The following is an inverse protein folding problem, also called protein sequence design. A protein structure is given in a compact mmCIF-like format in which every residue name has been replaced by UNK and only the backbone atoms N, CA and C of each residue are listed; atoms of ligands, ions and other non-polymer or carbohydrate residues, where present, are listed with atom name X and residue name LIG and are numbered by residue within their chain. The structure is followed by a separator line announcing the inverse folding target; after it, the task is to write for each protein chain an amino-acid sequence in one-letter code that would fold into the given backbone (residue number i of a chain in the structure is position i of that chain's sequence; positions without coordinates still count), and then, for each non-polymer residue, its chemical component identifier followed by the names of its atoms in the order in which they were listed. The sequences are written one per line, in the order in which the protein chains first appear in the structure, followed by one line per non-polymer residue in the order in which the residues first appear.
data_IF_828107271168
#
_entry.id   IF_828107271168
#
_cell.length_a   1.000
_cell.length_b   1.000
_cell.length_c   1.000
_cell.angle_alpha   90.00
_cell.angle_beta   90.00
_cell.angle_gamma   90.00
#
_symmetry.space_group_name_H-M   'P 1'
#
loop_
_entity.id
_entity.type
_entity.pdbx_description
1 polymer ?
#
# COMPACT_ATOMS: atom_id res chain seq x y z
N UNK A 1 -17.21 14.37 -16.77
CA UNK A 1 -15.43 14.41 -16.21
C UNK A 1 -15.71 13.32 -14.88
N UNK A 2 -15.95 12.48 -15.47
CA UNK A 2 -15.78 10.74 -14.60
C UNK A 2 -14.45 10.31 -14.84
N UNK A 3 -13.88 10.09 -15.86
CA UNK A 3 -12.81 9.48 -15.97
C UNK A 3 -11.65 9.47 -15.35
N UNK A 4 -11.64 10.00 -14.19
CA UNK A 4 -9.96 10.36 -13.16
C UNK A 4 -11.11 9.29 -11.78
N UNK A 5 -11.90 9.49 -11.75
CA UNK A 5 -12.85 8.34 -10.58
C UNK A 5 -12.81 6.63 -10.88
N UNK A 6 -13.35 6.49 -12.31
CA UNK A 6 -12.88 5.12 -12.93
C UNK A 6 -11.43 4.53 -13.11
N UNK A 7 -10.77 5.42 -13.49
CA UNK A 7 -9.57 5.22 -13.48
C UNK A 7 -8.75 5.03 -11.95
N UNK A 8 -8.86 5.87 -11.09
CA UNK A 8 -8.44 5.56 -10.24
C UNK A 8 -8.96 4.07 -9.24
N UNK A 9 -10.77 3.73 -9.55
CA UNK A 9 -11.27 2.84 -8.86
C UNK A 9 -10.40 1.34 -10.15
N UNK A 10 -10.63 1.59 -10.83
CA UNK A 10 -9.43 0.35 -11.47
C UNK A 10 -7.87 0.22 -10.76
N UNK A 11 -7.43 1.05 -10.74
CA UNK A 11 -6.06 1.37 -10.04
C UNK A 11 -6.42 0.14 -8.70
N UNK A 12 -7.07 1.14 -8.46
CA UNK A 12 -7.08 0.49 -6.99
C UNK A 12 -7.81 -1.18 -6.75
N UNK A 13 -8.67 -1.93 -7.91
CA UNK A 13 -9.10 -3.21 -7.82
C UNK A 13 -7.64 -3.76 -8.46
N UNK A 14 -7.09 -3.23 -9.41
CA UNK A 14 -5.71 -4.22 -10.01
C UNK A 14 -4.89 -4.07 -8.64
N UNK A 15 -4.68 -3.53 -8.11
CA UNK A 15 -3.26 -3.04 -6.62
C UNK A 15 -4.49 -4.63 -5.79
N UNK A 16 -5.25 -4.02 -5.41
CA UNK A 16 -6.11 -5.17 -4.64
C UNK A 16 -5.54 -6.87 -5.15
N UNK A 17 -6.53 -6.88 -6.36
CA UNK A 17 -5.77 -8.35 -6.97
C UNK A 17 -4.09 -9.18 -7.26
N UNK A 18 -3.66 -8.07 -7.35
CA UNK A 18 -2.29 -8.27 -7.30
C UNK A 18 -1.28 -8.11 -5.79
N UNK A 19 -2.17 -7.40 -4.75
CA UNK A 19 -1.72 -8.08 -3.52
C UNK A 19 -2.45 -9.23 -3.18
N UNK A 20 -3.20 -10.09 -3.20
CA UNK A 20 -3.47 -10.71 -3.12
C UNK A 20 -3.35 -12.25 -3.52
N UNK A 21 -3.01 -11.91 -5.41
CA UNK A 21 -1.95 -12.92 -5.72
C UNK A 21 -0.50 -12.98 -5.00
N UNK A 22 0.36 -11.90 -4.34
CA UNK A 22 1.47 -11.95 -3.43
C UNK A 22 0.77 -12.43 -1.85
N UNK A 23 -0.36 -12.76 -1.42
CA UNK A 23 -0.69 -13.25 -0.73
C UNK A 23 -0.20 -11.85 0.68
N UNK A 24 -0.36 -10.57 0.55
CA UNK A 24 0.07 -9.73 1.23
C UNK A 24 -1.02 -9.25 2.10
N UNK A 25 -1.00 -8.90 3.30
CA UNK A 25 -2.00 -8.83 4.65
C UNK A 25 -2.66 -7.28 4.49
N UNK A 26 -3.68 -7.16 3.51
CA UNK A 26 -4.24 -6.75 3.25
C UNK A 26 -5.36 -6.15 4.05
N UNK A 27 -5.72 -5.31 4.96
CA UNK A 27 -6.71 -4.51 5.93
C UNK A 27 -8.58 -4.44 4.49
N UNK A 28 -9.11 -4.83 4.84
CA UNK A 28 -10.55 -4.43 4.13
C UNK A 28 -10.12 -3.14 3.82
N UNK A 29 -10.55 -2.42 2.40
CA UNK A 29 -10.74 -0.93 2.29
C UNK A 29 -11.32 -0.61 0.69
N UNK A 30 -12.37 -0.24 0.35
CA UNK A 30 -13.14 0.17 -0.86
C UNK A 30 -12.73 1.83 -1.31
N UNK A 31 -12.17 1.82 -0.92
CA UNK A 31 -10.73 3.54 -0.62
C UNK A 31 -9.70 3.21 -1.16
N UNK A 32 -9.07 4.85 -1.60
CA UNK A 32 -8.09 4.59 -2.78
C UNK A 32 -7.01 4.77 -1.48
N UNK A 33 -7.21 4.63 -0.45
CA UNK A 33 -6.20 4.15 0.98
C UNK A 33 -6.49 2.29 1.31
N UNK A 34 -5.26 1.90 0.79
CA UNK A 34 -4.93 0.32 1.32
C UNK A 34 -4.36 0.15 1.80
N UNK A 35 -4.39 -0.16 3.07
CA UNK A 35 -3.68 -0.28 4.22
C UNK A 35 -3.27 -1.48 4.24
N UNK A 36 -1.89 -2.11 4.59
CA UNK A 36 -1.43 -3.58 4.81
C UNK A 36 -0.56 -3.31 6.51
N UNK A 37 -1.41 -4.53 7.00
CA UNK A 37 -1.13 -4.49 7.82
C UNK A 37 0.26 -5.34 8.48
N UNK A 38 1.18 -4.25 8.94
CA UNK A 38 2.06 -5.02 9.39
C UNK A 38 2.46 -5.41 11.02
N UNK A 39 1.97 -5.34 11.43
CA UNK A 39 1.56 -5.22 13.11
C UNK A 39 2.42 -4.71 14.08
N UNK A 40 3.68 -4.92 13.87
CA UNK A 40 4.78 -4.21 14.81
C UNK A 40 5.69 -2.59 14.19
N UNK A 41 5.54 -1.55 15.13
CA UNK A 41 5.72 -0.19 14.59
C UNK A 41 7.13 -0.50 14.23
N UNK A 42 8.68 -1.03 14.34
CA UNK A 42 9.59 -0.62 13.90
C UNK A 42 9.80 -1.31 12.62
N UNK A 43 9.10 -2.97 12.67
CA UNK A 43 9.06 -3.15 10.73
C UNK A 43 8.10 -2.66 10.05
N UNK A 44 7.40 -1.74 10.77
CA UNK A 44 6.75 -0.45 9.50
C UNK A 44 7.06 0.15 9.08
N UNK A 45 8.32 0.88 10.37
CA UNK A 45 9.20 1.77 9.44
C UNK A 45 10.39 1.44 8.97
N UNK A 46 10.89 0.21 8.96
CA UNK A 46 12.04 -0.72 8.33
C UNK A 46 11.01 -0.54 6.73
N UNK A 47 10.61 -1.14 6.34
CA UNK A 47 9.67 -1.37 5.44
C UNK A 47 9.49 0.08 4.46
N UNK A 48 8.88 0.76 5.30
CA UNK A 48 8.55 2.16 4.26
C UNK A 48 9.92 2.56 4.11
N UNK A 49 11.19 2.50 4.90
CA UNK A 49 12.13 2.95 4.09
C UNK A 49 13.33 2.60 3.23
N UNK A 50 12.57 1.13 3.29
CA UNK A 50 13.42 0.01 2.40
C UNK A 50 12.54 0.59 1.12
N UNK A 51 11.11 0.67 0.85
CA UNK A 51 10.49 1.25 0.02
C UNK A 51 11.19 2.32 -0.44
N UNK A 52 11.33 3.18 0.45
CA UNK A 52 11.80 5.10 -0.07
C UNK A 52 13.07 4.75 -0.52
N UNK A 53 14.24 3.72 -0.23
CA UNK A 53 15.32 3.40 -0.76
C UNK A 53 14.96 2.88 -2.55
N UNK A 54 14.11 2.54 -3.13
CA UNK A 54 13.81 2.36 -3.92
C UNK A 54 13.21 3.32 -4.54
N UNK A 55 12.78 4.51 -4.14
CA UNK A 55 12.28 5.46 -4.78
C UNK A 55 10.59 4.85 -4.61
N UNK A 56 10.02 4.57 -3.50
CA UNK A 56 8.50 4.64 -3.26
C UNK A 56 8.02 4.61 -2.16
N UNK A 57 7.97 6.07 -2.05
CA UNK A 57 7.15 7.23 -0.91
C UNK A 57 5.93 5.96 -0.30
N UNK A 58 5.96 5.79 0.97
CA UNK A 58 4.39 5.21 1.61
C UNK A 58 4.66 5.19 3.38
N UNK A 59 3.16 5.83 3.70
CA UNK A 59 3.37 6.13 5.07
C UNK A 59 3.18 4.83 5.91
N UNK A 60 4.15 5.15 6.96
CA UNK A 60 4.01 3.44 7.81
C UNK A 60 3.13 4.59 9.27
N UNK A 61 1.84 3.59 9.35
CA UNK A 61 1.17 4.07 10.55
C UNK A 61 1.46 3.29 11.71
N UNK A 62 1.70 4.19 12.99
CA UNK A 62 1.74 3.27 13.90
C UNK A 62 1.50 4.11 15.54
N UNK A 63 1.08 3.48 16.83
CA UNK A 63 1.03 3.85 17.77
C UNK A 63 1.25 5.04 18.22
N UNK A 64 0.79 6.22 18.51
CA UNK A 64 -0.63 6.30 18.77
C UNK A 64 -1.85 6.36 18.08
N UNK A 65 -1.20 6.70 17.11
CA UNK A 65 -2.82 7.03 15.94
C UNK A 65 -3.20 5.60 15.41
N UNK A 66 -2.52 4.82 15.70
CA UNK A 66 -3.61 3.14 15.92
C UNK A 66 -3.16 2.77 17.21
N UNK A 67 -4.13 1.57 17.30
CA UNK A 67 -3.63 0.46 18.55
C UNK A 67 -2.97 -0.08 18.39
N UNK A 68 -1.73 -0.58 19.85
CA UNK A 68 -1.29 -1.54 19.29
C UNK A 68 -1.37 -2.99 19.18
N UNK A 69 -0.23 -3.35 18.08
CA UNK A 69 -0.45 -4.52 17.43
C UNK A 69 -1.34 -4.01 16.05
N UNK A 70 -1.53 -2.84 16.08
CA UNK A 70 -2.06 -2.15 14.39
C UNK A 70 -1.33 -1.72 13.58
N UNK A 71 0.23 -1.39 13.69
CA UNK A 71 1.19 -0.56 12.54
C UNK A 71 0.72 -1.50 11.50
N UNK A 72 0.73 -0.60 10.57
CA UNK A 72 0.77 -0.53 9.03
C UNK A 72 0.98 -0.08 7.92
N UNK A 73 1.28 0.05 6.55
CA UNK A 73 1.69 0.49 5.74
C UNK A 73 0.51 1.21 5.06
N UNK A 74 0.69 2.86 5.16
CA UNK A 74 -0.56 3.17 4.12
C UNK A 74 0.00 3.44 2.69
N UNK A 75 -0.70 2.73 1.96
CA UNK A 75 -0.59 3.21 0.08
C UNK A 75 -1.84 3.78 0.20
N UNK A 76 -1.33 4.86 -0.67
CA UNK A 76 -2.35 5.69 -1.54
C UNK A 76 -2.48 6.09 -2.68
N UNK A 77 -3.69 5.26 -3.49
CA UNK A 77 -3.65 5.69 -4.49
C UNK A 77 -4.39 7.11 -5.22
N UNK A 78 -3.70 7.24 -6.74
CA UNK A 78 -4.02 8.34 -7.26
C UNK A 78 -4.44 8.26 -8.80
N UNK A 79 -4.96 8.62 -9.19
CA UNK A 79 -5.43 8.32 -10.98
C UNK A 79 -4.47 8.89 -11.62
N UNK A 80 -3.46 9.45 -11.41
CA UNK A 80 -1.69 10.18 -12.12
C UNK A 80 -0.94 8.60 -11.91
N UNK A 81 -1.08 7.57 -11.19
CA UNK A 81 -0.43 6.67 -11.00
C UNK A 81 -0.54 5.67 -12.33
N UNK A 82 0.59 4.84 -13.23
CA UNK A 82 0.60 3.90 -14.06
C UNK A 82 0.57 3.08 -13.39
N UNK A 83 0.02 1.63 -14.52
CA UNK A 83 0.38 0.49 -13.92
C UNK A 83 1.70 0.03 -13.36
N UNK A 84 2.94 0.71 -14.34
CA UNK A 84 4.04 0.29 -13.98
C UNK A 84 4.18 1.04 -12.62
N UNK A 85 3.57 1.41 -11.73
CA UNK A 85 3.53 2.54 -10.43
C UNK A 85 3.19 1.20 -9.82
N UNK A 86 2.61 0.59 -9.93
CA UNK A 86 1.46 -0.41 -9.02
C UNK A 86 2.51 -1.71 -9.03
N UNK A 87 2.91 -1.90 -10.66
CA UNK A 87 3.69 -2.91 -10.40
C UNK A 87 5.34 -3.03 -9.73
N UNK A 88 6.02 -2.22 -9.96
CA UNK A 88 6.93 -1.71 -9.05
C UNK A 88 6.40 -1.75 -7.51
N UNK A 89 5.70 -1.36 -7.18
CA UNK A 89 4.96 -1.35 -5.78
C UNK A 89 5.06 -2.58 -5.42
N UNK A 90 4.47 -3.53 -6.06
CA UNK A 90 3.49 -4.46 -5.46
C UNK A 90 4.96 -5.63 -5.90
N UNK A 91 5.81 -5.56 -6.54
CA UNK A 91 7.45 -6.15 -7.06
C UNK A 91 8.11 -5.93 -5.46
N UNK A 92 8.17 -4.81 -5.23
CA UNK A 92 8.88 -4.20 -3.91
C UNK A 92 8.11 -4.98 -3.15
N UNK A 93 7.01 -5.09 -2.69
CA UNK A 93 6.19 -5.14 -1.13
C UNK A 93 6.40 -6.84 -1.40
N UNK A 94 5.96 -7.18 -2.32
CA UNK A 94 6.11 -9.09 -2.58
C UNK A 94 7.44 -9.55 -2.13
N UNK A 95 8.65 -8.87 -2.27
CA UNK A 95 10.34 -9.33 -1.82
C UNK A 95 10.39 -8.82 -0.39
N UNK A 96 9.91 -7.76 -0.04
CA UNK A 96 9.83 -7.07 1.60
C UNK A 96 8.93 -7.63 2.91
N UNK A 97 8.29 -8.13 2.51
CA UNK A 97 6.74 -8.35 3.26
C UNK A 97 6.83 -10.00 3.45
#
# INVERSE_FOLDING_TARGET
EGWRRERLHALVRRFREGAAGLNLPLLESDTPIQPLLVEEPQRALHLAAALLERNILVSAIRPPTVPAGGARLRVTLSSAHSEADLDLLLDALGELV
#
